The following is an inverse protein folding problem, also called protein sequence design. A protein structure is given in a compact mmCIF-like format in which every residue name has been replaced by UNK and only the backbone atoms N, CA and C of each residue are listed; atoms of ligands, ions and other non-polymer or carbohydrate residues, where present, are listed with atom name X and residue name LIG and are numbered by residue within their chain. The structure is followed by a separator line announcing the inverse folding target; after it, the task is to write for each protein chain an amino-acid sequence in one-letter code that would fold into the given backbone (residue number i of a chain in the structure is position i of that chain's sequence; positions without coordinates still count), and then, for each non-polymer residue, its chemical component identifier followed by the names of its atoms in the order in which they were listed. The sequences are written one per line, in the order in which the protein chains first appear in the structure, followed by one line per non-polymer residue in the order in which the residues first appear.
data_IF_540799763586
#
_entry.id   IF_540799763586
#
_cell.length_a   1.000
_cell.length_b   1.000
_cell.length_c   1.000
_cell.angle_alpha   90.00
_cell.angle_beta   90.00
_cell.angle_gamma   90.00
#
_symmetry.space_group_name_H-M   'P 1'
#
loop_
_entity.id
_entity.type
_entity.pdbx_description
1 polymer ?
#
# COMPACT_ATOMS: atom_id res chain seq x y z
N UNK A 1 3.33 -11.96 24.67
CA UNK A 1 2.92 -10.77 24.37
C UNK A 1 2.46 -9.99 23.10
N UNK A 2 1.91 -9.05 22.75
CA UNK A 2 2.03 -8.34 21.04
C UNK A 2 2.54 -7.38 21.40
N UNK A 3 3.82 -7.18 21.19
CA UNK A 3 4.41 -5.72 21.36
C UNK A 3 4.14 -4.04 20.56
N UNK A 4 3.57 -5.01 19.40
CA UNK A 4 3.45 -3.83 18.43
C UNK A 4 1.86 -3.08 18.81
N UNK A 5 0.73 -4.36 19.84
CA UNK A 5 -0.34 -3.75 19.97
C UNK A 5 -0.60 -3.13 21.23
N UNK A 6 0.77 -3.13 21.93
CA UNK A 6 0.51 -2.32 23.19
C UNK A 6 1.35 -1.00 23.08
N UNK A 7 1.51 -0.49 21.69
CA UNK A 7 2.37 0.61 21.56
C UNK A 7 1.04 1.69 20.98
N UNK A 8 1.10 3.11 21.81
CA UNK A 8 0.32 4.00 21.27
C UNK A 8 0.32 4.25 19.97
N UNK A 9 -1.04 4.64 18.94
CA UNK A 9 -0.58 5.55 18.35
C UNK A 9 -0.70 6.84 18.46
N UNK A 10 0.07 7.72 17.89
CA UNK A 10 0.40 9.43 18.01
C UNK A 10 -0.99 9.80 16.74
N UNK A 11 -1.47 10.80 17.39
CA UNK A 11 -2.57 11.41 16.45
C UNK A 11 -1.82 13.19 16.03
N UNK A 12 -1.01 12.87 14.78
CA UNK A 12 -0.43 14.14 14.44
C UNK A 12 -1.38 15.38 14.55
N UNK A 13 -0.76 17.21 14.55
CA UNK A 13 -1.23 17.73 14.59
C UNK A 13 -2.05 18.00 13.01
N UNK A 14 -3.46 18.29 13.32
CA UNK A 14 -3.95 18.17 11.74
C UNK A 14 -5.26 16.96 11.51
N UNK A 15 -4.92 16.32 11.98
CA UNK A 15 -5.65 14.54 12.38
C UNK A 15 -6.64 14.41 13.44
N UNK A 16 -8.05 14.30 13.12
CA UNK A 16 -8.90 13.47 14.05
C UNK A 16 -9.23 12.31 13.69
N UNK A 17 -9.58 11.78 15.00
CA UNK A 17 -9.93 10.12 14.95
C UNK A 17 -11.01 10.11 15.87
N UNK A 18 -12.21 9.60 15.04
CA UNK A 18 -13.39 9.73 15.64
C UNK A 18 -13.52 7.95 15.85
N UNK A 19 -14.51 7.15 16.86
CA UNK A 19 -14.67 5.73 16.96
C UNK A 19 -16.14 5.93 17.58
N UNK A 20 -16.66 5.18 16.05
CA UNK A 20 -18.68 5.02 16.47
C UNK A 20 -18.63 3.59 16.96
N UNK A 21 -20.15 3.71 17.29
CA UNK A 21 -20.42 2.20 17.38
C UNK A 21 -20.36 0.96 16.83
N UNK A 22 -19.86 -0.33 17.32
CA UNK A 22 -19.08 -1.44 16.33
C UNK A 22 -17.89 -1.34 15.66
N UNK A 23 -17.14 -0.06 16.15
CA UNK A 23 -15.67 -0.22 16.45
C UNK A 23 -15.20 0.23 14.83
N UNK A 24 -16.68 0.92 14.25
CA UNK A 24 -15.84 1.63 13.09
C UNK A 24 -14.64 3.26 13.41
N UNK A 25 -14.16 2.74 13.00
CA UNK A 25 -13.46 4.00 12.68
C UNK A 25 -12.84 4.97 11.89
N UNK A 26 -12.99 6.21 12.29
CA UNK A 26 -13.00 7.27 10.95
C UNK A 26 -11.33 8.49 11.45
N UNK A 27 -10.95 8.32 10.03
CA UNK A 27 -9.71 8.81 10.60
C UNK A 27 -9.70 10.15 9.29
N UNK A 28 -9.81 11.48 9.76
CA UNK A 28 -9.89 12.51 9.33
C UNK A 28 -8.65 13.61 9.13
N UNK A 29 -8.09 14.08 7.98
CA UNK A 29 -6.94 14.75 8.11
C UNK A 29 -6.48 15.16 6.90
N UNK A 30 -5.30 16.05 6.37
CA UNK A 30 -5.44 17.03 5.28
C UNK A 30 -5.28 16.56 3.83
N UNK A 31 -5.28 15.47 3.47
CA UNK A 31 -5.18 14.35 2.18
C UNK A 31 -6.54 14.01 2.01
N UNK A 32 -7.41 13.66 3.34
CA UNK A 32 -8.79 13.17 3.09
C UNK A 32 -9.20 12.23 4.28
N UNK A 33 -10.69 11.70 4.15
CA UNK A 33 -11.08 10.82 4.99
C UNK A 33 -11.05 9.17 5.04
N UNK A 34 -10.27 8.67 6.15
CA UNK A 34 -10.69 7.36 5.92
C UNK A 34 -11.46 6.80 6.88
N UNK A 35 -12.48 5.58 6.25
CA UNK A 35 -13.35 4.87 7.20
C UNK A 35 -13.10 3.54 7.38
N UNK A 36 -13.10 2.74 8.31
CA UNK A 36 -12.80 1.37 8.62
C UNK A 36 -13.69 0.63 9.67
N UNK A 37 -14.55 -0.39 9.47
CA UNK A 37 -14.64 -1.39 10.63
C UNK A 37 -13.49 -1.76 11.02
N UNK A 38 -13.37 -2.39 12.48
CA UNK A 38 -12.56 -2.99 13.10
C UNK A 38 -13.00 -4.17 13.86
N UNK A 39 -12.04 -4.90 14.63
CA UNK A 39 -12.33 -5.96 15.10
C UNK A 39 -13.07 -5.58 16.23
N UNK A 40 -14.53 -6.12 16.92
CA UNK A 40 -15.72 -5.45 17.93
C UNK A 40 -14.87 -6.33 19.21
N UNK A 41 -13.95 -7.35 19.53
CA UNK A 41 -13.56 -7.55 20.55
C UNK A 41 -12.65 -6.97 20.81
N UNK A 42 -11.63 -6.04 20.30
CA UNK A 42 -11.12 -4.94 20.77
C UNK A 42 -11.77 -3.60 21.08
N UNK A 43 -11.07 -3.58 22.07
CA UNK A 43 -11.72 -2.07 23.03
C UNK A 43 -10.54 -0.78 22.13
N UNK A 44 -11.15 0.04 21.40
CA UNK A 44 -10.49 1.63 21.45
C UNK A 44 -10.70 2.49 21.58
N UNK A 45 -9.65 3.16 22.27
CA UNK A 45 -9.72 4.74 23.27
C UNK A 45 -9.16 5.69 22.23
N UNK A 46 -9.19 6.67 22.47
CA UNK A 46 -9.24 7.72 22.31
C UNK A 46 -8.29 8.38 23.40
N UNK A 47 -7.15 8.79 23.94
CA UNK A 47 -6.70 9.68 25.08
C UNK A 47 -5.13 10.55 24.81
N UNK A 48 -5.59 11.92 24.99
CA UNK A 48 -4.19 12.44 25.20
C UNK A 48 -3.88 12.66 24.04
N UNK A 49 -4.53 12.57 22.74
CA UNK A 49 -3.78 12.59 21.56
C UNK A 49 -3.41 11.44 20.77
N UNK A 50 -3.56 10.35 21.78
CA UNK A 50 -3.11 8.73 21.45
C UNK A 50 -4.24 7.96 21.16
N UNK A 51 -4.50 7.22 19.93
CA UNK A 51 -5.43 5.96 19.87
C UNK A 51 -4.52 4.64 20.76
N UNK A 52 -4.92 4.04 22.09
CA UNK A 52 -4.83 3.09 22.50
C UNK A 52 -6.03 2.18 21.95
N UNK A 53 -5.87 0.73 21.75
CA UNK A 53 -6.16 -0.52 21.63
C UNK A 53 -5.81 -1.31 22.78
N UNK A 54 -7.27 -2.06 23.53
CA UNK A 54 -7.20 -3.37 24.27
C UNK A 54 -7.53 -4.22 24.02
N UNK A 55 -7.21 -5.54 24.75
CA UNK A 55 -7.74 -6.67 24.02
C UNK A 55 -8.56 -7.38 25.38
N UNK A 56 -9.64 -7.81 25.66
CA UNK A 56 -9.94 -8.45 26.78
C UNK A 56 -9.44 -9.27 27.18
N UNK A 57 -8.59 -10.34 26.71
CA UNK A 57 -7.62 -11.42 27.17
C UNK A 57 -6.32 -12.12 26.15
N UNK A 58 -5.90 -12.93 26.51
CA UNK A 58 -4.66 -13.60 26.40
C UNK A 58 -4.76 -14.29 25.21
N UNK A 59 -6.00 -14.69 24.43
CA UNK A 59 -5.88 -16.00 23.88
C UNK A 59 -5.08 -15.30 22.52
N UNK A 60 -4.80 -17.02 21.77
CA UNK A 60 -3.80 -16.43 20.49
C UNK A 60 -4.74 -15.38 19.44
N UNK A 61 -5.91 -16.10 19.48
CA UNK A 61 -6.74 -14.83 18.47
C UNK A 61 -6.80 -13.62 18.66
N UNK A 62 -6.92 -13.12 20.17
CA UNK A 62 -7.18 -11.62 20.54
C UNK A 62 -5.72 -11.21 20.64
N UNK A 63 -4.63 -11.62 21.03
CA UNK A 63 -2.91 -11.13 20.63
C UNK A 63 -2.79 -10.70 19.68
N UNK A 64 -3.81 -11.68 17.91
CA UNK A 64 -3.61 -11.51 16.73
C UNK A 64 -4.05 -10.01 16.08
N UNK A 65 -5.48 -10.26 16.91
CA UNK A 65 -6.53 -8.98 16.24
C UNK A 65 -5.86 -7.76 17.06
N UNK A 66 -5.22 -7.81 18.18
CA UNK A 66 -4.60 -6.69 18.83
C UNK A 66 -3.67 -5.80 18.20
N UNK A 67 -2.61 -6.78 17.40
CA UNK A 67 -1.73 -6.12 16.49
C UNK A 67 -1.98 -5.38 15.51
N UNK A 68 -3.05 -6.26 15.19
CA UNK A 68 -3.55 -6.27 13.69
C UNK A 68 -4.37 -4.70 13.47
N UNK A 69 -5.36 -5.06 14.66
CA UNK A 69 -5.92 -3.61 14.63
C UNK A 69 -5.05 -2.20 15.09
N UNK A 70 -4.48 -2.17 16.00
CA UNK A 70 -3.47 -1.17 16.15
C UNK A 70 -2.75 -0.72 15.06
N UNK A 71 -2.15 -1.82 14.23
CA UNK A 71 -1.12 -1.00 12.63
C UNK A 71 -2.38 -0.64 11.81
N UNK A 72 -3.44 -0.67 11.77
CA UNK A 72 -4.22 -0.91 10.37
C UNK A 72 -4.81 1.01 11.17
N UNK A 73 -5.26 1.16 12.17
CA UNK A 73 -5.24 2.55 12.77
C UNK A 73 -4.42 3.37 12.39
N UNK A 74 -3.11 2.77 12.94
CA UNK A 74 -1.70 3.51 12.42
C UNK A 74 -1.22 3.97 11.19
N UNK A 75 -1.73 2.75 10.17
CA UNK A 75 -1.36 3.48 8.35
C UNK A 75 -2.64 3.78 8.28
N UNK A 76 -4.05 4.32 8.57
CA UNK A 76 -4.93 5.41 8.71
C UNK A 76 -4.69 6.62 9.11
N UNK A 77 -3.94 6.53 10.16
CA UNK A 77 -3.45 7.95 10.58
C UNK A 77 -2.20 8.67 9.39
N UNK A 78 -1.25 7.84 9.33
CA UNK A 78 -0.34 8.16 8.55
C UNK A 78 -0.71 8.49 6.92
N UNK A 79 -1.80 7.80 6.84
CA UNK A 79 -2.29 7.48 5.00
C UNK A 79 -3.08 9.26 4.72
N UNK A 80 -3.66 9.52 5.98
CA UNK A 80 -4.39 10.67 5.62
C UNK A 80 -3.49 12.28 6.05
N UNK A 81 -2.70 11.41 6.67
CA UNK A 81 -1.56 13.17 7.09
C UNK A 81 -0.32 13.08 6.17
N UNK A 82 0.20 11.92 5.38
CA UNK A 82 1.61 12.16 4.77
C UNK A 82 0.94 11.27 3.18
N UNK A 83 0.28 10.66 3.45
CA UNK A 83 -0.39 9.56 2.17
C UNK A 83 1.13 8.43 2.13
N UNK A 84 0.67 7.56 1.34
CA UNK A 84 1.35 6.51 0.69
C UNK A 84 1.90 6.79 -0.56
N UNK A 85 3.08 5.98 -0.93
CA UNK A 85 3.61 6.14 -2.25
C UNK A 85 4.40 5.14 -2.33
N UNK A 86 4.65 4.37 -3.56
CA UNK A 86 4.71 3.11 -4.39
C UNK A 86 5.47 3.14 -5.96
N UNK A 87 6.81 3.43 -5.71
CA UNK A 87 7.19 3.85 -6.82
C UNK A 87 7.69 2.44 -7.59
N UNK A 88 7.24 2.31 -8.82
CA UNK A 88 7.54 0.82 -9.94
C UNK A 88 8.39 1.31 -11.12
N UNK A 89 9.61 0.14 -11.45
CA UNK A 89 10.26 0.81 -12.91
C UNK A 89 10.12 -0.17 -13.87
N UNK A 90 9.55 0.17 -14.66
CA UNK A 90 9.71 -0.23 -16.16
C UNK A 90 11.12 -0.93 -16.57
N UNK A 91 11.58 -1.97 -16.76
CA UNK A 91 12.60 -2.40 -17.21
C UNK A 91 12.31 -3.21 -18.65
N UNK A 92 12.95 -2.99 -19.68
CA UNK A 92 13.14 -3.22 -21.13
C UNK A 92 13.39 -2.61 -22.27
N UNK A 93 13.90 -3.39 -23.20
CA UNK A 93 13.85 -2.26 -24.46
C UNK A 93 12.60 -2.31 -25.25
N UNK A 94 11.80 -1.22 -25.45
CA UNK A 94 10.75 -0.91 -26.05
C UNK A 94 9.83 -1.11 -25.22
N UNK A 95 9.68 -1.11 -23.83
CA UNK A 95 9.06 -1.00 -22.83
C UNK A 95 8.66 0.58 -22.17
N UNK A 96 7.60 0.93 -22.66
CA UNK A 96 6.87 2.06 -22.07
C UNK A 96 5.54 2.23 -21.22
N UNK A 97 5.68 3.37 -19.91
CA UNK A 97 4.20 3.74 -19.60
C UNK A 97 3.85 5.37 -20.01
N UNK A 98 2.79 5.68 -20.28
CA UNK A 98 2.43 7.05 -20.54
C UNK A 98 1.10 7.03 -19.51
N UNK A 99 0.35 8.27 -19.03
CA UNK A 99 -0.45 8.60 -19.00
C UNK A 99 -1.68 9.62 -19.13
N UNK A 100 -2.78 9.15 -19.54
CA UNK A 100 -3.50 10.58 -19.90
C UNK A 100 -4.64 10.21 -19.14
N UNK A 101 -4.73 11.66 -18.23
CA UNK A 101 -5.74 11.87 -16.90
C UNK A 101 -6.07 10.97 -16.02
N UNK A 102 -6.78 9.79 -15.83
CA UNK A 102 -7.30 8.40 -14.56
C UNK A 102 -6.52 7.34 -15.59
N UNK A 103 -5.95 7.34 -17.11
CA UNK A 103 -5.81 6.32 -17.98
C UNK A 103 -4.10 6.26 -17.51
N UNK A 104 -3.57 4.81 -17.05
CA UNK A 104 -2.49 4.15 -17.67
C UNK A 104 -2.37 3.45 -18.50
N UNK A 105 -1.59 4.07 -19.90
CA UNK A 105 -0.87 3.09 -20.66
C UNK A 105 0.35 1.84 -20.54
N UNK A 106 0.14 1.03 -20.85
CA UNK A 106 1.82 0.46 -20.42
C UNK A 106 1.98 -0.49 -21.95
N UNK A 107 3.27 -0.33 -22.57
CA UNK A 107 3.70 -0.89 -23.76
C UNK A 107 4.73 -2.16 -23.20
N UNK A 108 4.25 -3.16 -23.20
CA UNK A 108 5.48 -4.09 -22.12
C UNK A 108 5.55 -5.22 -23.41
N UNK A 109 5.46 -4.96 -24.90
CA UNK A 109 6.10 -6.32 -25.68
C UNK A 109 4.43 -6.93 -25.64
N UNK A 110 3.49 -6.47 -25.70
CA UNK A 110 2.55 -7.74 -26.32
C UNK A 110 2.16 -6.68 -27.22
N UNK A 111 1.19 -8.05 -27.77
CA UNK A 111 0.51 -7.00 -29.60
C UNK A 111 -0.10 -5.79 -29.31
N UNK A 112 -0.80 -5.86 -27.96
CA UNK A 112 -1.79 -4.64 -27.62
C UNK A 112 -1.25 -4.00 -26.65
N UNK A 113 -1.17 -2.71 -26.35
CA UNK A 113 -1.03 -1.81 -25.18
C UNK A 113 -1.50 -2.44 -23.99
N UNK A 114 -1.59 -2.02 -22.75
CA UNK A 114 -1.83 -2.65 -21.26
C UNK A 114 -2.62 -1.67 -20.71
N UNK A 115 -3.97 -1.30 -20.93
CA UNK A 115 -4.71 0.11 -19.79
C UNK A 115 -5.09 -0.57 -18.96
N UNK A 116 -5.14 0.57 -18.14
CA UNK A 116 -5.09 0.35 -16.52
C UNK A 116 -5.96 1.77 -16.32
N UNK A 117 -7.03 1.77 -15.38
CA UNK A 117 -7.59 2.91 -14.82
C UNK A 117 -7.23 3.15 -13.20
N UNK A 118 -6.85 4.22 -13.14
CA UNK A 118 -6.93 4.78 -11.54
C UNK A 118 -8.36 4.23 -10.89
N UNK A 119 -8.29 3.68 -9.76
CA UNK A 119 -9.18 3.75 -8.75
C UNK A 119 -9.59 4.69 -7.72
N UNK A 120 -10.57 4.91 -7.38
CA UNK A 120 -10.80 6.21 -6.59
C UNK A 120 -9.75 6.16 -5.27
N UNK A 121 -9.37 7.47 -4.88
CA UNK A 121 -8.51 7.59 -3.72
C UNK A 121 -6.90 7.23 -4.49
N UNK A 122 -6.51 6.92 -5.26
CA UNK A 122 -5.41 6.33 -6.25
C UNK A 122 -5.04 7.25 -7.21
N UNK A 123 -3.50 8.23 -7.26
CA UNK A 123 -3.35 9.40 -8.46
C UNK A 123 -1.85 7.96 -8.80
N UNK A 124 -1.90 8.17 -10.51
CA UNK A 124 -0.99 7.35 -10.71
C UNK A 124 -0.14 8.57 -11.74
N UNK A 125 1.31 8.33 -11.48
CA UNK A 125 2.27 9.40 -12.07
C UNK A 125 3.23 9.01 -12.94
N UNK A 126 3.48 8.91 -14.21
CA UNK A 126 4.77 8.76 -14.96
C UNK A 126 5.84 9.27 -15.16
N UNK A 127 6.95 8.98 -14.56
CA UNK A 127 8.14 9.82 -14.83
C UNK A 127 9.21 9.12 -15.58
N UNK A 128 9.61 9.39 -16.87
CA UNK A 128 9.91 8.84 -17.47
C UNK A 128 9.92 7.07 -17.58
N UNK A 129 10.93 6.29 -16.89
CA UNK A 129 10.61 4.77 -16.75
C UNK A 129 10.22 4.62 -15.70
N UNK A 130 9.51 5.27 -14.50
CA UNK A 130 9.31 5.40 -13.27
C UNK A 130 7.56 5.55 -13.33
N UNK A 131 6.84 4.69 -12.46
CA UNK A 131 5.42 4.78 -12.28
C UNK A 131 5.10 5.13 -10.62
N UNK A 132 4.60 5.74 -10.27
CA UNK A 132 4.65 6.27 -8.88
C UNK A 132 3.30 6.50 -8.61
N UNK A 133 2.62 5.54 -7.60
CA UNK A 133 1.40 5.28 -7.57
C UNK A 133 1.37 5.73 -6.03
N UNK A 134 0.05 6.65 -6.17
CA UNK A 134 0.27 7.53 -4.48
C UNK A 134 -1.25 7.84 -4.41
N UNK A 135 -1.63 7.32 -2.64
CA UNK A 135 -2.87 7.93 -2.20
C UNK A 135 -2.79 7.59 -0.86
N UNK A 136 -4.44 7.28 -0.11
CA UNK A 136 -4.32 7.68 1.00
C UNK A 136 -4.73 6.52 1.93
N UNK A 137 -5.52 5.38 0.98
CA UNK A 137 -5.32 4.22 1.34
C UNK A 137 -4.07 3.52 1.04
N UNK A 138 -2.68 2.64 2.43
CA UNK A 138 -2.09 1.75 2.56
C UNK A 138 -2.08 0.55 1.47
N UNK A 139 -3.47 0.31 1.62
CA UNK A 139 -3.94 -0.92 1.30
C UNK A 139 -4.30 -1.35 -0.30
N UNK A 140 -4.66 0.20 -0.84
CA UNK A 140 -4.95 0.30 -2.00
C UNK A 140 -4.07 0.70 -2.78
N UNK A 141 -2.84 1.35 -2.51
CA UNK A 141 -1.89 1.79 -2.94
C UNK A 141 -0.97 0.28 -3.61
N UNK A 142 -0.91 -0.53 -2.79
CA UNK A 142 -0.32 -1.46 -2.24
C UNK A 142 -0.76 -2.56 -3.37
N UNK A 143 -2.33 -2.60 -3.27
CA UNK A 143 -2.70 -3.59 -3.79
C UNK A 143 -2.91 -2.90 -5.92
N UNK A 144 -2.95 -2.02 -6.05
CA UNK A 144 -2.60 -1.18 -7.38
C UNK A 144 -1.56 -1.54 -7.94
N UNK A 145 -0.25 -0.83 -7.51
CA UNK A 145 1.05 -0.95 -7.73
C UNK A 145 1.26 -2.63 -7.91
N UNK A 146 0.76 -3.59 -7.04
CA UNK A 146 0.86 -4.85 -7.48
C UNK A 146 0.59 -5.51 -8.70
N UNK A 147 -0.69 -5.18 -9.00
CA UNK A 147 -1.56 -5.22 -10.20
C UNK A 147 -1.03 -4.45 -11.44
N UNK A 148 -0.35 -3.54 -11.39
CA UNK A 148 0.75 -2.83 -12.60
C UNK A 148 1.97 -4.03 -12.48
N UNK A 149 3.00 -4.28 -11.67
CA UNK A 149 3.40 -5.20 -11.66
C UNK A 149 3.32 -7.06 -11.99
N UNK A 150 1.85 -6.99 -11.60
CA UNK A 150 1.38 -8.44 -12.59
C UNK A 150 1.33 -8.68 -13.83
N UNK A 151 1.28 -7.21 -14.94
CA UNK A 151 1.12 -7.33 -15.99
C UNK A 151 1.96 -7.26 -16.78
N UNK A 152 3.33 -7.58 -16.11
CA UNK A 152 4.38 -8.01 -16.44
C UNK A 152 5.87 -8.40 -15.79
N UNK A 153 5.75 -9.12 -14.64
CA UNK A 153 6.83 -9.43 -14.00
C UNK A 153 8.07 -9.67 -14.34
N UNK A 154 9.35 -9.12 -13.24
CA UNK A 154 10.82 -9.53 -13.80
C UNK A 154 10.88 -10.50 -14.23
N UNK A 155 11.71 -11.17 -15.50
CA UNK A 155 12.27 -12.08 -15.55
C UNK A 155 13.62 -12.21 -15.18
N UNK A 156 13.96 -13.49 -14.44
CA UNK A 156 15.30 -13.44 -13.87
C UNK A 156 16.73 -13.69 -14.83
N UNK A 157 16.60 -13.44 -15.99
CA UNK A 157 17.96 -13.63 -16.74
C UNK A 157 18.18 -11.85 -16.90
N UNK A 158 17.73 -11.12 -17.62
CA UNK A 158 17.71 -9.85 -18.05
C UNK A 158 17.33 -8.54 -16.86
N UNK A 159 16.64 -9.56 -16.47
CA UNK A 159 15.53 -8.44 -15.43
C UNK A 159 14.06 -7.66 -16.41
N UNK A 160 13.79 -7.81 -17.22
CA UNK A 160 12.75 -7.07 -18.07
C UNK A 160 11.78 -7.27 -17.85
N UNK A 161 10.67 -6.09 -17.59
CA UNK A 161 9.77 -6.09 -16.54
C UNK A 161 9.73 -5.29 -15.79
N UNK A 162 8.49 -5.22 -14.97
CA UNK A 162 7.91 -3.97 -14.18
C UNK A 162 8.29 -4.60 -12.57
N UNK A 163 8.92 -4.10 -11.83
CA UNK A 163 9.52 -4.28 -10.51
C UNK A 163 9.23 -2.63 -9.61
N UNK A 164 9.62 -3.44 -8.30
CA UNK A 164 9.73 -2.28 -7.23
C UNK A 164 11.10 -1.58 -7.25
N UNK A 165 10.90 -0.01 -7.02
CA UNK A 165 12.08 0.46 -6.87
C UNK A 165 13.20 -0.16 -6.02
N UNK A 166 13.09 -0.57 -4.91
CA UNK A 166 13.69 -1.38 -3.88
C UNK A 166 13.60 -3.30 -3.99
N UNK A 167 12.68 -3.26 -5.35
CA UNK A 167 13.16 -4.78 -5.21
C UNK A 167 14.21 -5.26 -6.38
N UNK A 168 15.29 -5.86 -5.21
CA UNK A 168 16.70 -6.44 -6.47
C UNK A 168 16.27 -8.17 -6.74
N UNK A 169 16.16 -8.26 -8.23
CA UNK A 169 15.83 -9.27 -8.70
C UNK A 169 17.13 -10.10 -8.88
N UNK A 170 16.99 -11.27 -8.43
CA UNK A 170 18.17 -12.71 -7.99
C UNK A 170 18.06 -13.19 -9.49
N UNK A 171 19.16 -12.61 -10.31
CA UNK A 171 19.70 -13.37 -11.63
C UNK A 171 20.07 -14.21 -12.22
N UNK A 172 19.63 -15.41 -12.80
CA UNK A 172 20.46 -16.71 -12.91
C UNK A 172 21.30 -16.46 -14.38
N UNK A 173 22.31 -17.39 -14.29
CA UNK A 173 23.34 -17.54 -15.66
C UNK A 173 22.67 -18.14 -16.50
N UNK A 174 22.17 -17.77 -18.03
CA UNK A 174 21.40 -18.30 -18.91
C UNK A 174 22.69 -19.63 -19.22
N UNK A 175 21.89 -20.84 -20.47
CA UNK A 175 22.20 -22.14 -20.60
C UNK A 175 23.73 -21.35 -21.44
N UNK A 176 24.85 -21.30 -20.60
CA UNK A 176 26.46 -21.16 -21.81
C UNK A 176 26.35 -22.49 -22.52
N UNK A 177 26.27 -22.08 -23.98
CA UNK A 177 26.19 -23.06 -25.08
C UNK A 177 27.66 -23.68 -25.03
N UNK A 178 27.98 -24.98 -24.80
CA UNK A 178 29.44 -25.29 -24.66
C UNK A 178 30.03 -25.20 -26.09
N UNK A 179 30.65 -24.72 -26.44
CA UNK A 179 31.81 -24.75 -27.75
C UNK A 179 32.08 -26.23 -27.52
#
# INVERSE_FOLDING_TARGET
MSRIGRLPVAIPAGVEVSVAEGNVVTVKGPKGTLERALPTEMEIKVEDGHVVVARPNDLKKMKSLHGLTRSLIHNMVVGVSEGYTKTLEVNGVGYRAAKQGKKLTLNLGYSHPVEMEDPEGIETKVDGNKIIVSGISKEKVGQFAAGIRDKRRPEPYKGKGIKYDTEVIRRKVGKTGKK
#
